data_IF_093888086980
#
_entry.id   IF_093888086980
#
_cell.length_a   1.000
_cell.length_b   1.000
_cell.length_c   1.000
_cell.angle_alpha   90.00
_cell.angle_beta   90.00
_cell.angle_gamma   90.00
#
_symmetry.space_group_name_H-M   'P 1'
#
loop_
_entity.id
_entity.type
_entity.pdbx_description
1 polymer ?
#
# COMPACT_ATOMS: atom_id res chain seq x y z
N UNK A 1 13.48 -3.24 -23.59
CA UNK A 1 13.09 -1.47 -22.78
C UNK A 1 13.09 -2.01 -21.53
N UNK A 2 13.38 -1.07 -20.36
CA UNK A 2 13.51 -1.31 -18.94
C UNK A 2 12.30 -0.82 -18.08
N UNK A 3 12.22 -2.39 -17.09
CA UNK A 3 10.65 -2.87 -16.61
C UNK A 3 10.71 -1.59 -15.37
N UNK A 4 9.28 -1.40 -15.61
CA UNK A 4 8.44 0.28 -14.43
C UNK A 4 8.01 -1.01 -13.14
N UNK A 5 8.53 -0.83 -12.07
CA UNK A 5 7.48 -1.21 -11.33
C UNK A 5 6.82 -0.59 -10.60
N UNK A 6 5.46 -1.02 -10.20
CA UNK A 6 4.50 -0.01 -9.59
C UNK A 6 4.21 -0.65 -8.31
N UNK A 7 4.62 -0.03 -7.28
CA UNK A 7 4.82 -0.45 -6.01
C UNK A 7 3.72 0.10 -4.59
N UNK A 8 2.86 -0.60 -4.47
CA UNK A 8 1.33 -0.01 -3.90
C UNK A 8 1.73 -0.53 -2.66
N UNK A 9 1.09 0.76 -1.67
CA UNK A 9 0.26 0.18 -0.41
C UNK A 9 -1.01 0.00 -0.89
N UNK A 10 -1.67 -0.56 0.72
CA UNK A 10 -3.07 -1.48 0.70
C UNK A 10 -4.14 -0.74 1.27
N UNK A 11 -4.09 0.05 2.51
CA UNK A 11 -5.18 0.30 3.44
C UNK A 11 -4.81 1.50 3.26
N UNK A 12 -6.12 2.63 3.35
CA UNK A 12 -5.91 3.92 3.17
C UNK A 12 -5.24 4.22 1.75
N UNK A 13 -4.89 3.74 1.10
CA UNK A 13 -3.88 3.50 -0.61
C UNK A 13 -5.01 3.23 -1.62
N UNK A 14 -5.50 1.66 -1.76
CA UNK A 14 -5.86 1.71 -2.75
C UNK A 14 -7.47 1.09 -2.36
N UNK A 15 -7.43 1.11 -0.89
CA UNK A 15 -9.03 0.18 -0.39
C UNK A 15 -9.12 1.79 0.68
N UNK A 16 -10.23 1.88 1.16
CA UNK A 16 -10.77 2.39 1.81
C UNK A 16 -11.36 1.36 3.40
N UNK A 17 -10.55 1.95 4.25
CA UNK A 17 -10.93 1.19 5.46
C UNK A 17 -11.39 1.99 6.56
N UNK A 18 -12.64 1.99 7.43
CA UNK A 18 -13.85 3.12 8.17
C UNK A 18 -13.49 1.89 9.65
N UNK A 19 -13.09 2.09 10.34
CA UNK A 19 -13.39 1.87 12.18
C UNK A 19 -14.16 2.15 12.03
N UNK A 20 -15.79 1.13 12.18
CA UNK A 20 -16.84 1.12 13.27
C UNK A 20 -17.10 1.75 14.67
N UNK A 21 -16.75 2.74 15.57
CA UNK A 21 -16.59 3.22 16.82
C UNK A 21 -18.51 2.85 17.14
N UNK A 22 -19.26 3.03 16.56
CA UNK A 22 -20.62 2.72 16.69
C UNK A 22 -20.81 1.67 17.48
N UNK A 23 -20.53 0.69 16.30
CA UNK A 23 -20.87 -0.65 16.73
C UNK A 23 -19.70 -1.65 17.49
N UNK A 24 -18.81 -0.97 17.89
CA UNK A 24 -17.57 -1.65 18.56
C UNK A 24 -17.71 -1.38 20.03
N UNK A 25 -18.09 0.02 19.85
CA UNK A 25 -17.66 0.69 21.39
C UNK A 25 -16.39 1.22 21.71
N UNK A 26 -15.15 0.85 21.03
CA UNK A 26 -13.70 1.28 21.36
C UNK A 26 -13.49 2.33 20.26
N UNK A 27 -12.53 3.42 20.91
CA UNK A 27 -12.44 4.58 20.35
C UNK A 27 -11.39 4.20 18.44
N UNK A 28 -10.39 2.69 19.04
CA UNK A 28 -9.75 2.54 18.03
C UNK A 28 -9.58 0.89 17.92
N UNK A 29 -9.48 0.57 16.70
CA UNK A 29 -9.31 -1.34 16.39
C UNK A 29 -8.15 -2.01 17.21
N UNK A 30 -6.94 -0.89 17.64
CA UNK A 30 -5.92 -1.83 18.75
C UNK A 30 -6.88 -1.78 20.30
N UNK A 31 -7.73 -0.83 20.33
CA UNK A 31 -8.28 -1.08 21.56
C UNK A 31 -9.47 -2.30 21.81
N UNK A 32 -10.02 -2.32 20.65
CA UNK A 32 -10.59 -4.01 20.50
C UNK A 32 -9.95 -4.62 20.75
N UNK A 33 -8.96 -5.15 19.93
CA UNK A 33 -8.08 -5.88 19.46
C UNK A 33 -7.33 -6.64 20.80
N UNK A 34 -7.01 -5.90 21.82
CA UNK A 34 -6.86 -5.72 23.32
C UNK A 34 -7.57 -6.34 24.13
N UNK A 35 -8.94 -6.03 24.02
CA UNK A 35 -9.91 -6.03 24.67
C UNK A 35 -10.46 -7.61 24.12
N UNK A 36 -10.29 -8.07 22.84
CA UNK A 36 -10.54 -9.51 22.11
C UNK A 36 -9.78 -10.19 22.83
N UNK A 37 -8.26 -10.33 22.70
CA UNK A 37 -7.16 -11.32 23.13
C UNK A 37 -7.51 -11.07 24.59
N UNK A 38 -8.01 -10.25 25.27
CA UNK A 38 -8.08 -10.00 26.87
C UNK A 38 -6.51 -9.63 27.73
N UNK A 39 -5.89 -9.03 26.37
CA UNK A 39 -4.67 -8.18 26.60
C UNK A 39 -4.21 -6.88 26.89
N UNK A 40 -3.11 -6.30 27.70
CA UNK A 40 -2.61 -5.11 27.11
C UNK A 40 -3.02 -3.96 26.51
N UNK A 41 -2.96 -3.33 25.44
CA UNK A 41 -2.24 -2.96 23.74
C UNK A 41 -0.65 -2.90 24.08
N UNK A 42 -0.07 -3.06 24.83
CA UNK A 42 1.42 -2.99 25.02
C UNK A 42 1.93 -4.29 24.32
N UNK A 43 1.18 -5.40 24.95
CA UNK A 43 1.28 -6.98 24.83
C UNK A 43 0.68 -7.61 23.74
N UNK A 44 -0.19 -6.71 22.84
CA UNK A 44 -0.41 -7.58 21.30
C UNK A 44 1.03 -7.13 20.81
N UNK A 45 1.13 -8.63 20.00
CA UNK A 45 2.14 -8.43 19.13
C UNK A 45 1.78 -7.49 17.71
N UNK A 46 2.63 -7.30 16.82
CA UNK A 46 2.08 -6.85 15.49
C UNK A 46 1.35 -8.01 14.84
N UNK A 47 2.09 -9.07 15.06
CA UNK A 47 1.15 -10.29 14.14
C UNK A 47 -0.23 -10.25 15.12
N UNK A 48 -0.08 -10.56 15.93
CA UNK A 48 -1.55 -10.52 16.68
C UNK A 48 -2.49 -9.50 16.42
N UNK A 49 -2.32 -8.25 15.94
CA UNK A 49 -2.67 -6.90 15.83
C UNK A 49 -3.43 -7.02 14.33
N UNK A 50 -2.10 -7.59 13.52
CA UNK A 50 -2.67 -8.10 11.85
C UNK A 50 -3.57 -9.24 11.57
N UNK A 51 -3.17 -10.26 12.61
CA UNK A 51 -4.27 -11.24 12.54
C UNK A 51 -5.89 -11.32 12.62
N UNK A 52 -6.37 -10.38 13.52
CA UNK A 52 -7.31 -10.10 14.33
C UNK A 52 -8.30 -8.95 12.86
N UNK A 53 -7.49 -8.90 11.84
CA UNK A 53 -7.99 -8.16 10.85
C UNK A 53 -9.03 -9.58 10.15
N UNK A 54 -8.78 -10.49 10.12
CA UNK A 54 -9.26 -11.44 9.67
C UNK A 54 -10.52 -11.44 9.83
N UNK A 55 -11.01 -11.29 11.08
CA UNK A 55 -12.19 -11.54 11.66
C UNK A 55 -12.93 -10.23 11.12
N UNK A 56 -12.21 -9.05 11.20
CA UNK A 56 -13.61 -7.69 9.97
C UNK A 56 -13.67 -8.38 8.50
N UNK A 57 -12.75 -8.71 7.67
CA UNK A 57 -12.92 -9.16 6.63
C UNK A 57 -13.76 -10.27 6.36
N UNK A 58 -13.88 -10.94 7.13
CA UNK A 58 -14.85 -12.46 7.05
C UNK A 58 -15.83 -12.01 7.28
N UNK A 59 -16.53 -11.82 8.43
CA UNK A 59 -17.65 -10.98 8.99
C UNK A 59 -17.88 -9.63 8.32
N UNK A 60 -17.36 -8.57 7.62
CA UNK A 60 -17.78 -7.52 6.61
C UNK A 60 -18.27 -6.56 8.34
N UNK A 61 -17.39 -6.69 9.28
CA UNK A 61 -17.40 -5.78 10.67
C UNK A 61 -16.50 -6.33 11.63
N UNK A 62 -15.44 -5.49 12.46
CA UNK A 62 -15.71 -4.05 12.64
C UNK A 62 -15.10 -2.89 11.68
N UNK A 63 -14.73 -3.31 10.22
CA UNK A 63 -13.85 -2.73 9.41
C UNK A 63 -14.77 -2.60 8.43
N UNK A 64 -15.40 -1.52 7.70
CA UNK A 64 -15.70 -1.22 6.36
C UNK A 64 -15.18 -0.63 5.59
N UNK A 65 -14.75 -1.85 4.76
CA UNK A 65 -14.21 -1.86 3.65
C UNK A 65 -14.46 -1.60 1.78
N UNK A 66 -14.07 -1.26 1.61
CA UNK A 66 -14.14 -0.37 0.00
C UNK A 66 -13.19 -0.43 -1.25
N UNK A 67 -13.25 -0.94 -2.20
CA UNK A 67 -12.36 -0.13 -3.27
C UNK A 67 -12.29 1.19 -3.33
N UNK A 68 -11.53 1.74 -3.69
CA UNK A 68 -11.43 3.29 -4.03
C UNK A 68 -11.61 3.65 -5.20
N UNK A 69 -12.14 4.43 -5.77
CA UNK A 69 -12.39 5.12 -6.85
C UNK A 69 -11.54 5.09 -7.41
N UNK A 70 -11.33 4.64 -9.23
CA UNK A 70 -10.62 4.20 -9.93
C UNK A 70 -9.45 2.96 -10.01
N UNK A 71 -9.88 2.28 -8.87
CA UNK A 71 -8.86 0.98 -8.59
C UNK A 71 -8.76 0.00 -9.70
N UNK A 72 -9.88 -0.53 -10.60
CA UNK A 72 -9.54 -0.90 -12.02
C UNK A 72 -9.00 -0.21 -12.47
N UNK A 73 -9.33 1.15 -13.17
CA UNK A 73 -8.84 1.92 -14.33
C UNK A 73 -7.15 2.28 -14.28
N UNK A 74 -6.89 2.29 -12.53
CA UNK A 74 -5.53 1.99 -12.61
C UNK A 74 -4.60 1.35 -12.65
N UNK A 75 -5.40 0.09 -12.04
CA UNK A 75 -4.28 -1.07 -12.06
C UNK A 75 -4.49 -1.79 -13.38
N UNK A 76 -5.07 -1.73 -14.39
CA UNK A 76 -4.90 -2.16 -15.53
C UNK A 76 -4.12 -0.96 -16.31
N UNK A 77 -3.70 -0.37 -16.10
CA UNK A 77 -3.58 0.81 -16.70
C UNK A 77 -1.89 0.79 -16.30
N UNK A 78 -1.26 0.54 -15.09
CA UNK A 78 0.15 0.14 -14.44
C UNK A 78 0.23 -1.25 -14.62
N UNK A 79 0.95 -1.47 -15.25
CA UNK A 79 1.69 -2.82 -15.79
C UNK A 79 2.73 -3.27 -14.30
N UNK A 80 3.16 -4.79 -14.36
CA UNK A 80 3.93 -4.86 -13.21
C UNK A 80 3.64 -4.40 -11.56
N UNK A 81 2.44 -4.51 -11.49
CA UNK A 81 1.68 -4.48 -10.18
C UNK A 81 2.60 -4.99 -8.80
N UNK A 82 2.94 -4.21 -7.85
CA UNK A 82 3.32 -5.41 -6.70
C UNK A 82 2.96 -4.59 -5.28
N UNK A 83 2.77 -5.38 -4.30
CA UNK A 83 2.15 -4.15 -2.57
C UNK A 83 3.60 -4.55 -1.82
N UNK A 84 3.66 -3.41 -1.43
CA UNK A 84 4.65 -3.38 -0.17
C UNK A 84 4.15 -2.90 1.04
N UNK A 85 2.87 -3.80 1.45
CA UNK A 85 2.36 -3.51 2.91
C UNK A 85 2.68 -3.81 4.63
N UNK A 86 2.33 -3.03 5.08
CA UNK A 86 2.27 -3.23 6.43
C UNK A 86 1.52 -4.49 7.18
N UNK A 87 0.61 -4.62 6.58
CA UNK A 87 -0.20 -6.38 6.88
C UNK A 87 0.27 -7.21 5.96
N UNK A 88 -0.25 -8.36 6.85
CA UNK A 88 -0.07 -9.77 6.28
C UNK A 88 -0.21 -10.17 4.60
N UNK A 89 0.41 -10.55 4.17
CA UNK A 89 -0.15 -11.37 2.77
C UNK A 89 -1.12 -12.23 2.41
N UNK A 90 -1.53 -12.70 3.67
CA UNK A 90 -3.18 -13.00 3.99
C UNK A 90 -4.28 -12.61 3.80
N UNK A 91 -4.04 -11.03 4.28
CA UNK A 91 -4.86 -10.35 4.68
C UNK A 91 -5.55 -9.68 3.12
N UNK A 92 -4.82 -10.35 2.26
CA UNK A 92 -5.60 -9.72 0.86
C UNK A 92 -6.21 -10.56 0.34
N UNK A 93 -6.34 -11.84 0.75
CA UNK A 93 -7.24 -13.14 0.69
C UNK A 93 -8.68 -13.00 1.38
N UNK A 94 -8.11 -12.36 2.41
CA UNK A 94 -9.18 -12.11 2.99
C UNK A 94 -10.48 -11.02 2.98
N UNK A 95 -9.15 -9.80 2.18
CA UNK A 95 -10.22 -8.58 1.84
C UNK A 95 -10.99 -9.00 0.59
N UNK A 96 -9.82 -9.88 -0.51
CA UNK A 96 -10.84 -10.50 -1.67
C UNK A 96 -11.90 -11.01 -1.37
N UNK A 97 -12.25 -12.04 -0.92
CA UNK A 97 -13.36 -12.28 0.02
C UNK A 97 -14.36 -11.19 -0.11
N UNK A 98 -13.92 -10.89 1.03
CA UNK A 98 -14.96 -9.12 1.58
C UNK A 98 -15.43 -8.47 0.19
N UNK A 99 -14.45 -8.08 -0.46
CA UNK A 99 -15.07 -7.27 -1.92
C UNK A 99 -15.36 -7.67 -3.54
N UNK A 100 -14.65 -9.22 -3.39
CA UNK A 100 -14.90 -9.63 -4.83
C UNK A 100 -16.23 -9.63 -4.90
N UNK A 101 -17.08 -10.23 -4.38
CA UNK A 101 -18.98 -9.91 -4.92
C UNK A 101 -19.28 -8.34 -5.00
N UNK A 102 -18.26 -7.90 -4.25
CA UNK A 102 -18.78 -6.01 -4.72
C UNK A 102 -18.13 -5.49 -5.85
N UNK A 103 -17.05 -5.77 -6.28
CA UNK A 103 -16.26 -5.36 -7.16
C UNK A 103 -16.40 -6.28 -8.16
N UNK A 104 -17.15 -7.34 -8.79
CA UNK A 104 -17.70 -7.99 -9.68
C UNK A 104 -16.50 -9.02 -10.44
N UNK A 105 -15.37 -9.09 -9.70
CA UNK A 105 -14.08 -9.41 -10.28
C UNK A 105 -13.21 -9.87 -8.98
N UNK A 106 -12.14 -10.63 -9.48
CA UNK A 106 -11.06 -11.06 -8.29
C UNK A 106 -10.10 -9.75 -8.33
N UNK A 107 -10.00 -9.18 -7.46
CA UNK A 107 -9.18 -8.24 -7.00
C UNK A 107 -7.96 -8.34 -6.31
N UNK A 108 -7.43 -9.62 -6.65
CA UNK A 108 -6.01 -10.20 -6.53
C UNK A 108 -5.17 -10.26 -7.98
N UNK A 109 -6.37 -10.08 -8.84
CA UNK A 109 -5.76 -10.70 -10.72
C UNK A 109 -4.57 -9.55 -10.65
N UNK A 110 -5.04 -8.18 -10.25
CA UNK A 110 -4.12 -6.96 -10.58
C UNK A 110 -2.66 -6.90 -9.61
N UNK A 111 -2.18 -7.83 -9.12
CA UNK A 111 -1.26 -7.62 -8.68
C UNK A 111 -0.43 -9.11 -9.44
N UNK A 112 1.21 -9.09 -9.51
CA UNK A 112 2.04 -9.81 -9.57
C UNK A 112 2.62 -10.74 -8.49
N UNK A 113 2.36 -9.70 -7.21
CA UNK A 113 3.25 -10.18 -6.00
C UNK A 113 2.41 -9.33 -4.71
N UNK A 114 2.43 -9.90 -3.50
CA UNK A 114 1.89 -9.34 -2.67
C UNK A 114 2.85 -9.51 -1.59
N UNK A 115 3.66 -8.16 -1.52
CA UNK A 115 4.65 -7.93 -0.33
C UNK A 115 4.45 -7.41 1.07
N UNK A 116 5.07 -8.01 1.99
CA UNK A 116 4.52 -7.58 3.50
C UNK A 116 5.85 -7.32 4.13
N UNK A 117 5.90 -6.40 5.03
CA UNK A 117 6.46 -6.06 6.03
C UNK A 117 6.97 -7.59 7.29
N UNK A 118 5.95 -8.39 6.77
CA UNK A 118 6.20 -9.74 7.52
C UNK A 118 7.23 -10.47 6.97
N UNK A 119 7.45 -10.04 5.34
CA UNK A 119 8.64 -11.53 4.55
C UNK A 119 10.29 -10.69 5.53
N UNK A 120 9.92 -9.45 6.32
CA UNK A 120 11.39 -9.16 6.98
C UNK A 120 11.68 -9.20 8.29
N UNK A 121 10.67 -9.64 8.95
CA UNK A 121 10.94 -9.65 10.92
C UNK A 121 9.07 -9.50 10.73
N UNK A 122 8.49 -10.10 12.03
CA UNK A 122 7.50 -10.20 12.96
C UNK A 122 6.86 -9.07 13.21
N UNK A 123 7.12 -8.06 12.28
CA UNK A 123 6.65 -6.27 12.73
C UNK A 123 5.55 -6.18 11.63
N UNK A 124 4.40 -4.99 11.67
CA UNK A 124 3.83 -4.41 11.42
C UNK A 124 4.29 -2.99 10.78
N UNK A 125 5.71 -2.26 10.88
CA UNK A 125 6.01 -1.23 10.56
C UNK A 125 6.97 -1.22 9.60
N UNK A 126 7.12 -0.71 8.34
CA UNK A 126 7.91 -0.19 7.25
C UNK A 126 8.89 0.38 7.93
N UNK A 127 10.23 0.01 7.39
CA UNK A 127 11.53 0.07 7.71
C UNK A 127 12.43 1.06 6.14
N UNK A 128 13.42 2.07 6.39
CA UNK A 128 14.04 1.82 5.08
C UNK A 128 15.15 0.95 4.58
N UNK A 129 15.55 0.08 5.43
CA UNK A 129 15.97 -1.24 5.47
C UNK A 129 15.70 -2.30 4.50
N UNK A 130 14.07 -2.46 5.13
CA UNK A 130 13.11 -2.92 4.23
C UNK A 130 13.09 -2.91 2.54
N UNK A 131 13.10 -1.52 2.81
CA UNK A 131 12.87 -1.22 0.95
C UNK A 131 13.82 -1.12 0.46
N UNK A 132 15.43 -0.75 0.88
CA UNK A 132 16.40 -1.16 0.71
C UNK A 132 16.87 -2.56 -0.20
N UNK A 133 16.44 -3.49 0.18
CA UNK A 133 16.52 -5.17 0.07
C UNK A 133 15.80 -4.79 -1.10
N UNK A 134 14.51 -4.56 -0.82
CA UNK A 134 13.30 -5.20 -1.68
C UNK A 134 14.07 -4.49 -3.14
N UNK A 135 13.99 -2.77 -3.11
CA UNK A 135 14.62 -2.80 -4.40
C UNK A 135 15.65 -3.04 -4.74
N UNK A 136 16.53 -3.74 -4.29
CA UNK A 136 17.76 -4.20 -4.78
C UNK A 136 17.40 -5.00 -5.06
N UNK A 137 16.90 -6.32 -4.73
CA UNK A 137 15.87 -7.84 -5.45
C UNK A 137 15.28 -7.03 -6.91
N UNK A 138 14.45 -6.16 -7.10
CA UNK A 138 14.04 -5.93 -7.98
C UNK A 138 14.72 -5.19 -9.34
N UNK A 139 15.96 -4.33 -8.90
CA UNK A 139 16.90 -3.88 -9.53
C UNK A 139 17.53 -4.98 -10.09
N UNK A 140 17.85 -6.30 -9.63
CA UNK A 140 18.76 -7.54 -9.96
C UNK A 140 17.54 -8.01 -11.01
N UNK A 141 16.14 -8.18 -11.04
CA UNK A 141 15.49 -8.38 -11.70
C UNK A 141 15.39 -7.65 -12.85
N UNK A 142 15.87 -6.33 -13.13
CA UNK A 142 15.86 -5.59 -14.70
C UNK A 142 15.05 -4.21 -14.28
N UNK A 143 14.55 -4.48 -12.87
CA UNK A 143 13.42 -2.91 -12.55
C UNK A 143 14.22 -1.65 -12.84
N UNK A 144 14.19 -0.90 -13.45
CA UNK A 144 14.89 0.34 -13.58
C UNK A 144 14.20 1.61 -13.29
N UNK A 145 12.61 1.36 -13.05
CA UNK A 145 11.50 2.73 -12.63
C UNK A 145 11.36 2.00 -11.44
N UNK A 146 11.13 2.91 -10.31
CA UNK A 146 10.35 2.23 -9.03
C UNK A 146 9.12 3.82 -9.71
N UNK A 147 7.83 3.22 -9.45
CA UNK A 147 6.25 4.05 -8.70
C UNK A 147 6.27 3.64 -7.41
N UNK A 148 6.24 4.27 -6.83
CA UNK A 148 5.62 4.51 -4.83
C UNK A 148 4.59 5.26 -4.72
N UNK A 149 3.41 4.67 -4.51
CA UNK A 149 2.29 5.13 -3.82
C UNK A 149 1.77 4.93 -2.46
N UNK A 150 1.64 5.96 -1.44
CA UNK A 150 1.29 5.63 0.04
C UNK A 150 0.80 6.78 0.23
N UNK A 151 -0.69 6.22 0.94
CA UNK A 151 -1.28 7.39 1.86
C UNK A 151 -0.72 8.24 2.93
N UNK A 152 0.54 7.02 3.47
CA UNK A 152 1.19 7.81 4.59
C UNK A 152 2.88 8.37 4.06
N UNK A 153 2.50 9.83 4.48
CA UNK A 153 4.01 10.86 4.00
C UNK A 153 5.12 9.69 4.83
N UNK A 154 4.95 9.73 5.83
CA UNK A 154 5.96 8.84 6.71
C UNK A 154 6.81 8.00 5.42
N UNK A 155 5.90 6.70 4.89
CA UNK A 155 6.28 5.83 4.13
C UNK A 155 6.84 6.32 3.01
N UNK A 156 6.55 7.37 2.75
CA UNK A 156 6.55 8.15 1.34
C UNK A 156 8.46 9.04 1.67
N UNK A 157 8.45 9.19 2.99
CA UNK A 157 9.72 9.74 3.19
C UNK A 157 11.09 8.46 3.07
N UNK A 158 10.41 7.54 3.84
CA UNK A 158 10.84 5.86 4.19
C UNK A 158 11.75 5.51 2.69
N UNK A 159 10.83 5.93 1.64
CA UNK A 159 11.09 5.16 0.29
C UNK A 159 11.57 6.52 -0.33
N UNK A 160 11.80 7.35 -0.41
CA UNK A 160 13.07 8.70 -1.02
C UNK A 160 14.34 8.12 -0.30
N UNK A 161 14.36 8.31 1.10
CA UNK A 161 15.47 7.90 1.68
C UNK A 161 16.23 6.23 1.24
N UNK A 162 15.26 5.17 1.03
CA UNK A 162 15.95 4.16 0.20
C UNK A 162 16.41 4.53 -1.34
N UNK A 163 15.64 5.02 -1.81
CA UNK A 163 16.18 5.22 -3.03
C UNK A 163 17.17 6.04 -3.22
N UNK A 164 17.70 6.97 -2.59
CA UNK A 164 18.62 7.42 -2.51
C UNK A 164 19.75 7.03 -2.18
N UNK A 165 19.62 5.95 -1.41
CA UNK A 165 20.69 4.85 -0.70
C UNK A 165 21.10 4.03 -1.97
N UNK A 166 19.73 3.66 -2.61
CA UNK A 166 19.97 2.73 -3.93
C UNK A 166 21.48 3.31 -4.92
N UNK A 167 20.61 4.56 -5.04
CA UNK A 167 21.03 5.34 -6.30
C UNK A 167 22.46 5.78 -6.39
N UNK A 168 23.61 5.30 -5.17
CA UNK A 168 24.54 5.57 -4.77
C UNK A 168 25.62 4.41 -5.64
N UNK A 169 24.53 3.36 -5.48
CA UNK A 169 25.65 1.93 -5.96
C UNK A 169 24.77 1.74 -7.14
N UNK A 170 23.48 2.19 -7.48
CA UNK A 170 22.80 1.62 -8.97
C UNK A 170 22.08 3.29 -9.45
N UNK A 171 23.34 3.85 -10.37
CA UNK A 171 23.09 5.17 -10.89
C UNK A 171 22.08 4.69 -11.86
N UNK A 172 21.35 3.80 -12.55
CA UNK A 172 20.25 3.68 -13.53
C UNK A 172 19.30 3.74 -12.37
N UNK A 173 18.61 3.40 -11.65
CA UNK A 173 17.79 3.47 -10.62
C UNK A 173 16.65 4.94 -10.97
N UNK A 174 15.68 5.20 -11.67
CA UNK A 174 14.73 5.84 -11.31
C UNK A 174 13.79 5.83 -10.98
N UNK A 175 12.57 6.91 -10.12
CA UNK A 175 11.81 6.59 -9.14
C UNK A 175 10.92 8.10 -9.58
N UNK A 176 9.31 7.34 -9.42
CA UNK A 176 8.57 8.80 -9.08
C UNK A 176 7.67 8.23 -7.57
N UNK A 177 7.24 9.02 -6.86
CA UNK A 177 6.56 8.85 -5.81
C UNK A 177 5.40 9.73 -5.77
N UNK A 178 4.24 8.82 -5.33
CA UNK A 178 2.62 9.56 -5.13
C UNK A 178 2.35 9.54 -3.77
N UNK A 179 2.17 10.59 -3.36
CA UNK A 179 1.68 10.59 -1.83
C UNK A 179 -0.27 10.79 -2.01
N UNK A 180 -0.61 10.01 -1.47
CA UNK A 180 -2.37 9.90 -2.06
C UNK A 180 -2.92 10.40 -0.39
N UNK A 181 -3.62 11.45 -0.68
CA UNK A 181 -4.11 12.46 0.38
C UNK A 181 -5.65 11.99 0.82
N UNK A 182 -6.28 11.61 -0.76
CA UNK A 182 -7.85 10.93 -0.46
C UNK A 182 -8.69 12.10 -0.43
N UNK A 183 -8.41 13.39 -0.92
CA UNK A 183 -9.17 14.09 -1.22
C UNK A 183 -9.66 14.54 -2.80
N UNK A 184 -10.65 15.81 -2.48
CA UNK A 184 -10.74 16.34 -4.04
C UNK A 184 -10.19 16.92 -5.02
N UNK A 185 -8.90 17.89 -4.14
CA UNK A 185 -7.56 18.17 -4.77
C UNK A 185 -6.65 17.44 -5.76
N UNK A 186 -6.69 18.28 -7.17
CA UNK A 186 -5.67 17.40 -8.37
C UNK A 186 -4.02 17.33 -7.73
N UNK A 187 -3.43 16.81 -8.55
CA UNK A 187 -1.87 17.04 -8.70
C UNK A 187 -1.34 18.23 -8.07
N UNK A 188 -0.45 18.01 -7.14
CA UNK A 188 0.71 18.81 -6.80
C UNK A 188 1.74 18.58 -6.84
N UNK A 189 2.97 19.14 -7.15
CA UNK A 189 4.57 18.71 -7.26
C UNK A 189 4.93 19.22 -6.01
N UNK A 190 5.77 18.53 -5.41
CA UNK A 190 6.28 18.40 -4.03
C UNK A 190 7.83 18.37 -4.51
N UNK A 191 8.34 18.82 -3.68
CA UNK A 191 9.98 18.03 -3.55
C UNK A 191 10.10 16.90 -3.35
N UNK A 192 10.55 16.20 -4.33
CA UNK A 192 10.95 14.47 -4.42
C UNK A 192 9.54 13.68 -4.61
N UNK A 193 8.34 14.47 -4.98
CA UNK A 193 6.46 13.77 -5.18
C UNK A 193 6.00 14.40 -5.15
N UNK A 194 5.05 13.91 -6.02
CA UNK A 194 3.39 14.48 -5.95
C UNK A 194 2.39 13.78 -4.95
N UNK A 195 1.79 15.11 -4.31
CA UNK A 195 0.86 14.88 -3.90
C UNK A 195 -0.33 14.52 -4.98
N UNK A 196 -1.56 14.05 -4.76
CA UNK A 196 -2.89 13.84 -5.60
C UNK A 196 -4.14 13.40 -4.29
N UNK A 197 -5.01 13.59 -4.77
CA UNK A 197 -6.19 13.42 -4.16
C UNK A 197 -6.80 12.14 -4.80
N UNK A 198 -6.90 11.37 -5.98
CA UNK A 198 -7.26 10.19 -6.23
C UNK A 198 -6.30 9.37 -7.19
N UNK A 199 -6.85 7.94 -7.56
CA UNK A 199 -6.18 7.18 -7.51
C UNK A 199 -5.32 7.38 -9.19
N UNK A 200 -6.61 8.00 -9.64
CA UNK A 200 -6.56 8.49 -11.11
C UNK A 200 -6.09 9.39 -11.92
N UNK A 201 -5.39 10.45 -10.55
CA UNK A 201 -4.75 11.75 -10.96
C UNK A 201 -3.07 10.91 -11.44
N UNK A 202 -2.90 9.75 -11.06
CA UNK A 202 -1.89 8.99 -11.41
C UNK A 202 -1.44 8.73 -12.88
N UNK A 203 -2.77 8.31 -13.95
CA UNK A 203 -2.65 8.22 -14.97
C UNK A 203 -2.03 9.00 -15.76
N UNK A 204 -2.90 10.58 -15.54
CA UNK A 204 -3.30 11.68 -16.30
C UNK A 204 -1.68 12.47 -16.03
N UNK A 205 -1.13 12.19 -15.05
CA UNK A 205 -0.05 12.32 -14.55
C UNK A 205 1.26 12.34 -15.40
N UNK A 206 1.16 10.44 -15.26
CA UNK A 206 2.21 10.12 -15.90
C UNK A 206 2.02 9.90 -17.52
N UNK A 207 1.05 10.03 -18.22
CA UNK A 207 0.89 10.30 -19.32
C UNK A 207 1.31 11.50 -19.72
N UNK A 208 1.14 12.57 -18.83
CA UNK A 208 1.63 13.72 -19.61
C UNK A 208 3.15 13.72 -19.28
N UNK A 209 3.79 13.54 -18.26
CA UNK A 209 5.08 13.43 -18.14
C UNK A 209 6.40 12.29 -19.22
N UNK A 210 5.03 11.41 -19.88
CA UNK A 210 5.60 10.35 -20.88
C UNK A 210 5.59 11.21 -22.28
N UNK A 211 4.58 11.77 -22.60
CA UNK A 211 4.67 12.67 -23.62
C UNK A 211 5.63 14.07 -23.96
N UNK A 212 6.07 14.62 -22.64
CA UNK A 212 7.14 15.57 -22.75
C UNK A 212 8.62 14.82 -22.72
N UNK A 213 8.86 13.66 -23.09
CA UNK A 213 10.20 13.07 -23.87
C UNK A 213 9.83 12.59 -25.64
#
# INVERSE_FOLDING_TARGET
MSKTLYLWDLAGTLFYEEWDIKKTGYPAIGDWIAAKLKKKKSEVTDREYEEMHRFAYEHGWPIKLALKPGFKEVLIWTKHNETFSTGMQEQMAWRAKYLNPKAGCDIRKFFQKFNSTFDYGETNKKTKEMLINYLGKKYRQGYRTVLYIDDKLSNCKFFISAVKSMQKRHKGLKYRLYHILNDKKGIRKKRGYFEIGRLTDIINNEKKLTSTL
#
